data_IF_994296442584
#
_entry.id   IF_994296442584
#
_cell.length_a   1.000
_cell.length_b   1.000
_cell.length_c   1.000
_cell.angle_alpha   90.00
_cell.angle_beta   90.00
_cell.angle_gamma   90.00
#
_symmetry.space_group_name_H-M   'P 1'
#
loop_
_entity.id
_entity.type
_entity.pdbx_description
1 polymer ?
#
# COMPACT_ATOMS: atom_id res chain seq x y z
N UNK A 1 -6.79 51.45 17.14
CA UNK A 1 -5.61 50.90 17.14
C UNK A 1 -4.67 49.90 16.05
N UNK A 2 -3.41 49.99 15.46
CA UNK A 2 -2.63 49.69 13.83
C UNK A 2 -2.13 48.39 14.57
N UNK A 3 -2.64 47.19 14.68
CA UNK A 3 -1.80 45.63 15.50
C UNK A 3 -2.11 44.88 14.14
N UNK A 4 -1.23 45.52 13.49
CA UNK A 4 -0.29 44.78 12.45
C UNK A 4 0.97 44.03 12.95
N UNK A 5 1.24 43.53 13.64
CA UNK A 5 2.39 42.90 14.16
C UNK A 5 3.54 42.21 13.21
N UNK A 6 3.22 42.13 12.08
CA UNK A 6 4.08 41.69 10.77
C UNK A 6 4.64 39.71 11.22
N UNK A 7 6.05 39.99 11.18
CA UNK A 7 6.19 38.40 11.44
C UNK A 7 6.73 38.16 12.61
N UNK A 8 6.05 39.41 13.58
CA UNK A 8 6.55 39.14 15.55
C UNK A 8 5.55 38.18 15.35
N UNK A 9 6.19 37.22 17.09
CA UNK A 9 5.23 35.62 16.74
C UNK A 9 4.88 35.28 16.02
N UNK A 10 5.36 34.55 15.00
CA UNK A 10 5.49 34.07 13.79
C UNK A 10 4.72 32.54 13.76
N UNK A 11 5.30 32.12 14.82
CA UNK A 11 4.70 30.53 15.25
C UNK A 11 3.38 30.22 14.62
N UNK A 12 3.15 29.04 13.94
CA UNK A 12 1.94 28.88 13.43
C UNK A 12 0.75 27.81 14.92
N UNK A 13 -0.51 28.42 14.88
CA UNK A 13 -0.96 26.95 15.73
C UNK A 13 -1.11 25.88 14.67
N UNK A 14 -1.58 24.76 15.09
CA UNK A 14 -1.58 23.00 14.41
C UNK A 14 -3.13 24.18 13.45
N UNK A 15 -3.24 23.28 11.74
CA UNK A 15 -4.03 23.47 11.00
C UNK A 15 -4.78 22.37 10.51
N UNK A 16 -3.67 21.84 9.73
CA UNK A 16 -4.18 20.18 9.23
C UNK A 16 -2.81 19.13 8.83
N UNK A 17 -3.53 17.88 9.01
CA UNK A 17 -2.35 16.75 9.05
C UNK A 17 -2.28 15.99 7.48
N UNK A 18 -0.98 16.05 7.92
CA UNK A 18 -0.51 15.71 6.34
C UNK A 18 0.67 14.17 6.01
N UNK A 19 0.40 13.36 5.58
CA UNK A 19 1.40 12.43 4.83
C UNK A 19 2.25 12.95 4.15
N UNK A 20 3.50 12.19 4.61
CA UNK A 20 4.96 12.30 4.14
C UNK A 20 5.22 11.44 3.16
N UNK A 21 5.52 11.52 2.12
CA UNK A 21 5.69 10.71 1.33
C UNK A 21 7.04 9.98 1.00
N UNK A 22 7.87 9.24 -0.23
CA UNK A 22 9.37 9.40 -0.16
C UNK A 22 8.89 8.85 -1.67
N UNK A 23 10.02 9.30 -2.47
CA UNK A 23 10.17 8.74 -3.93
C UNK A 23 9.91 7.09 -3.72
N UNK A 24 9.74 6.25 -4.74
CA UNK A 24 9.19 4.81 -4.61
C UNK A 24 8.22 4.49 -4.15
N UNK A 25 7.44 5.50 -3.03
CA UNK A 25 6.60 4.85 -1.68
C UNK A 25 5.23 4.48 -2.87
N UNK A 26 4.61 3.41 -2.33
CA UNK A 26 3.36 3.09 -2.22
C UNK A 26 2.66 3.84 -1.99
N UNK A 27 1.11 4.90 -2.74
CA UNK A 27 0.49 5.88 -2.20
C UNK A 27 -1.20 4.71 -1.57
N UNK A 28 -1.25 3.95 -2.60
CA UNK A 28 -2.92 3.68 -2.88
C UNK A 28 -2.48 1.71 -3.01
N UNK A 29 -2.45 0.97 -2.35
CA UNK A 29 -2.28 -0.46 -3.48
C UNK A 29 -3.95 -1.15 -2.82
N UNK A 30 -4.60 -1.49 -4.45
CA UNK A 30 -5.56 -2.26 -5.05
C UNK A 30 -5.15 -3.64 -4.95
N UNK A 31 -6.25 -5.29 -4.21
CA UNK A 31 -6.07 -6.31 -4.92
C UNK A 31 -7.58 -6.52 -5.39
N UNK A 32 -7.53 -7.07 -6.73
CA UNK A 32 -8.99 -7.32 -7.79
C UNK A 32 -8.27 -8.96 -8.19
N UNK A 33 -9.70 -9.26 -8.91
CA UNK A 33 -9.36 -10.15 -10.02
C UNK A 33 -8.24 -9.84 -11.12
N UNK A 34 -8.06 -10.64 -11.63
CA UNK A 34 -7.42 -10.18 -13.37
C UNK A 34 -8.81 -9.71 -13.99
N UNK A 35 -9.12 -10.23 -14.50
CA UNK A 35 -10.62 -9.47 -15.09
C UNK A 35 -11.09 -8.21 -15.19
N UNK A 36 -10.66 -7.43 -13.57
CA UNK A 36 -10.82 -6.15 -13.63
C UNK A 36 -9.96 -5.40 -13.43
N UNK A 37 -8.65 -5.70 -13.74
CA UNK A 37 -7.45 -5.24 -13.91
C UNK A 37 -7.85 -4.03 -15.13
N UNK A 38 -8.64 -3.59 -15.75
CA UNK A 38 -8.58 -2.27 -16.55
C UNK A 38 -9.09 -1.34 -15.54
N UNK A 39 -10.43 -1.65 -14.90
CA UNK A 39 -11.23 -1.27 -14.19
C UNK A 39 -10.52 -0.32 -12.79
N UNK A 40 -9.56 -1.23 -12.42
CA UNK A 40 -8.72 -0.76 -11.07
C UNK A 40 -7.00 -0.13 -12.00
N UNK A 41 -7.01 -0.05 -13.33
CA UNK A 41 -6.11 1.04 -13.69
C UNK A 41 -6.60 2.50 -14.08
N UNK A 42 -7.72 2.12 -14.62
CA UNK A 42 -8.37 3.33 -14.65
C UNK A 42 -8.77 4.15 -13.22
N UNK A 43 -9.72 3.52 -11.99
CA UNK A 43 -9.85 4.16 -10.70
C UNK A 43 -8.53 4.70 -10.34
N UNK A 44 -7.25 4.00 -10.40
CA UNK A 44 -6.02 4.75 -9.80
C UNK A 44 -5.46 6.02 -10.43
N UNK A 45 -6.02 5.75 -11.92
CA UNK A 45 -5.36 6.87 -13.10
C UNK A 45 -6.52 8.58 -12.63
N UNK A 46 -7.80 8.44 -12.17
CA UNK A 46 -8.21 9.26 -11.65
C UNK A 46 -8.34 9.60 -10.00
N UNK A 47 -7.97 9.01 -9.23
CA UNK A 47 -7.51 9.04 -7.90
C UNK A 47 -6.34 10.02 -8.00
N UNK A 48 -5.12 9.50 -9.08
CA UNK A 48 -3.60 10.31 -9.10
C UNK A 48 -4.11 12.14 -9.20
N UNK A 49 -4.93 12.25 -9.99
CA UNK A 49 -5.34 13.49 -10.19
C UNK A 49 -6.06 14.44 -8.94
N UNK A 50 -5.53 13.84 -8.02
CA UNK A 50 -6.01 14.58 -6.64
C UNK A 50 -5.17 14.46 -6.15
N UNK A 51 -4.06 13.82 -6.56
CA UNK A 51 -2.58 14.07 -5.83
C UNK A 51 -1.72 15.43 -6.68
N UNK A 52 -1.19 16.33 -5.67
CA UNK A 52 -0.31 17.15 -6.31
C UNK A 52 1.20 16.20 -6.85
N UNK A 53 2.06 16.58 -7.71
CA UNK A 53 3.10 15.75 -8.52
C UNK A 53 3.01 14.26 -9.45
N UNK A 54 4.06 13.53 -9.77
CA UNK A 54 4.27 12.57 -10.45
C UNK A 54 3.47 11.30 -10.20
N UNK A 55 2.51 10.63 -10.03
CA UNK A 55 2.50 9.37 -9.48
C UNK A 55 2.27 8.25 -11.05
N UNK A 56 3.05 7.10 -10.48
CA UNK A 56 2.99 6.13 -11.04
C UNK A 56 2.17 4.94 -10.63
N UNK A 57 1.87 4.01 -12.18
CA UNK A 57 0.39 3.01 -11.74
C UNK A 57 1.51 1.91 -12.30
N UNK A 58 1.59 1.00 -11.20
CA UNK A 58 2.41 -0.44 -11.47
C UNK A 58 1.49 -1.37 -11.30
N UNK A 59 1.92 -2.25 -12.13
CA UNK A 59 1.16 -3.69 -11.73
C UNK A 59 1.94 -4.56 -11.16
N UNK A 60 2.06 -5.34 -9.95
CA UNK A 60 2.85 -6.05 -8.68
C UNK A 60 3.23 -7.35 -9.96
N UNK A 61 3.87 -7.94 -10.10
CA UNK A 61 4.41 -9.41 -10.11
C UNK A 61 3.78 -10.01 -8.82
N UNK A 62 4.04 -9.41 -7.47
CA UNK A 62 3.59 -9.82 -6.40
C UNK A 62 2.07 -10.26 -6.45
N UNK A 63 1.39 -11.48 -5.32
CA UNK A 63 0.09 -12.41 -5.18
C UNK A 63 -0.49 -11.03 -3.97
N UNK A 64 -1.62 -10.62 -4.48
CA UNK A 64 -2.25 -9.39 -3.14
C UNK A 64 -1.35 -8.49 -2.59
N UNK A 65 -1.36 -8.41 -1.61
CA UNK A 65 -0.80 -7.94 -0.10
C UNK A 65 0.25 -8.46 -0.05
N UNK A 66 0.90 -9.68 -0.59
CA UNK A 66 1.72 -10.56 0.03
C UNK A 66 2.77 -9.77 -0.63
N UNK A 67 4.17 -10.92 -0.02
CA UNK A 67 5.54 -10.70 -0.16
C UNK A 67 5.91 -10.96 -1.24
N UNK A 68 5.61 -12.41 -1.63
CA UNK A 68 5.94 -13.82 -2.67
C UNK A 68 5.22 -13.25 -4.19
N UNK A 69 5.78 -13.96 -5.35
CA UNK A 69 5.41 -13.75 -6.72
C UNK A 69 4.59 -14.54 -6.77
N UNK A 70 3.30 -14.21 -7.70
CA UNK A 70 2.28 -15.32 -8.38
C UNK A 70 2.66 -16.88 -8.29
N UNK A 71 3.56 -16.94 -9.05
CA UNK A 71 4.33 -18.22 -9.11
C UNK A 71 4.61 -19.02 -7.51
N UNK A 72 5.46 -18.31 -6.86
CA UNK A 72 5.98 -18.84 -5.30
C UNK A 72 4.76 -19.08 -4.70
N UNK A 73 3.95 -18.18 -5.12
CA UNK A 73 2.27 -18.06 -4.49
C UNK A 73 1.47 -19.33 -4.32
N UNK A 74 1.68 -19.58 -5.59
CA UNK A 74 0.59 -20.62 -6.07
C UNK A 74 1.86 -22.06 -5.66
N UNK A 75 2.98 -22.16 -5.62
CA UNK A 75 3.78 -23.19 -5.38
C UNK A 75 3.65 -23.35 -3.47
N UNK A 76 3.61 -21.98 -2.99
CA UNK A 76 3.90 -22.35 -1.60
C UNK A 76 2.47 -23.00 -0.99
N UNK A 77 1.35 -22.35 -1.70
CA UNK A 77 -0.29 -23.02 -1.67
C UNK A 77 -0.66 -24.28 -2.05
N UNK A 78 0.01 -24.79 -2.37
CA UNK A 78 -0.08 -26.45 -3.54
C UNK A 78 0.61 -27.55 -2.45
N UNK A 79 1.99 -26.96 -1.78
CA UNK A 79 2.64 -27.30 -1.07
C UNK A 79 2.19 -27.48 0.47
N UNK A 80 1.44 -26.97 0.71
CA UNK A 80 0.73 -26.57 2.19
C UNK A 80 1.75 -25.39 3.20
N UNK A 81 2.96 -24.84 2.40
CA UNK A 81 3.59 -24.41 3.20
C UNK A 81 2.91 -22.67 3.59
N UNK A 82 1.84 -22.14 2.77
CA UNK A 82 0.95 -21.41 3.14
C UNK A 82 -0.58 -21.73 3.64
N UNK A 83 -1.00 -21.24 4.66
CA UNK A 83 -2.28 -20.99 5.47
C UNK A 83 -2.52 -20.21 5.25
N UNK A 84 -4.63 -19.96 5.08
CA UNK A 84 -4.75 -18.82 5.06
C UNK A 84 -5.38 -18.55 6.37
N UNK A 85 -4.48 -17.16 6.61
CA UNK A 85 -4.84 -16.34 8.07
C UNK A 85 -6.17 -14.77 7.57
N UNK A 86 -7.14 -15.13 7.68
CA UNK A 86 -8.00 -14.04 7.35
C UNK A 86 -8.00 -13.48 5.75
N UNK A 87 -7.64 -12.23 6.10
CA UNK A 87 -7.05 -11.13 4.92
C UNK A 87 -5.52 -11.06 4.43
N UNK A 88 -4.83 -11.77 4.77
CA UNK A 88 -3.75 -12.40 4.32
C UNK A 88 -3.14 -13.72 4.64
N UNK A 89 -2.17 -14.50 4.63
CA UNK A 89 -1.29 -15.54 4.37
C UNK A 89 -0.43 -16.03 5.44
N UNK A 90 -0.53 -16.75 6.40
CA UNK A 90 0.72 -17.30 7.12
C UNK A 90 1.94 -18.27 6.40
N UNK A 91 2.78 -18.17 6.66
CA UNK A 91 4.08 -19.09 6.22
C UNK A 91 3.85 -20.19 7.54
N UNK A 92 4.09 -21.12 7.11
CA UNK A 92 4.56 -22.34 8.04
C UNK A 92 6.10 -22.87 7.49
N UNK A 93 6.75 -22.27 8.57
CA UNK A 93 8.35 -22.52 8.43
C UNK A 93 8.97 -23.61 8.69
N UNK A 94 9.65 -24.36 8.20
CA UNK A 94 10.33 -25.66 8.23
C UNK A 94 10.59 -25.92 9.54
N UNK A 95 10.54 -25.18 11.02
CA UNK A 95 11.42 -25.39 11.99
C UNK A 95 9.96 -24.55 12.98
N UNK A 96 10.04 -25.70 14.27
CA UNK A 96 9.58 -25.23 15.37
C UNK A 96 9.15 -26.27 16.27
N UNK A 97 8.00 -26.39 16.86
CA UNK A 97 7.47 -27.61 17.55
C UNK A 97 6.43 -28.40 16.74
N UNK A 98 7.04 -29.73 16.16
CA UNK A 98 5.96 -30.62 15.50
C UNK A 98 4.74 -30.89 16.24
N UNK A 99 4.52 -30.62 17.06
CA UNK A 99 3.28 -31.04 18.24
C UNK A 99 3.36 -29.56 18.94
N UNK A 100 2.01 -29.41 19.08
CA UNK A 100 1.29 -28.49 19.83
C UNK A 100 0.64 -29.31 21.14
#
# INVERSE_FOLDING_TARGET
>A
DRLQTGMRHSFGKPNDLVARVRIGQPIISIRAKDDKKQVVIEALRRAKMKFPGRQKIVVSKKWGFTKWTREEYAEMRQSGKLVPAGNIAKYIPDHGKLDA
#
